data_IF_397896252171
#
_entry.id   IF_397896252171
#
_cell.length_a   1.000
_cell.length_b   1.000
_cell.length_c   1.000
_cell.angle_alpha   90.00
_cell.angle_beta   90.00
_cell.angle_gamma   90.00
#
_symmetry.space_group_name_H-M   'P 1'
#
loop_
_entity.id
_entity.type
_entity.pdbx_description
1 polymer ?
#
# COMPACT_ATOMS: atom_id res chain seq x y z
N UNK A 1 -3.65 4.16 13.41
CA UNK A 1 -3.39 3.84 12.46
C UNK A 1 -2.62 4.89 11.86
N UNK A 2 -1.35 4.45 11.48
CA UNK A 2 0.28 5.50 11.03
C UNK A 2 0.91 5.56 9.85
N UNK A 3 1.54 6.22 9.39
CA UNK A 3 2.16 6.21 8.42
C UNK A 3 3.27 4.78 8.16
N UNK A 4 3.19 4.06 7.48
CA UNK A 4 4.43 2.95 7.14
C UNK A 4 3.27 1.47 7.88
N UNK A 5 2.49 1.94 8.50
CA UNK A 5 1.68 0.28 8.50
C UNK A 5 1.39 -0.64 7.58
N UNK A 6 0.99 -1.49 7.33
CA UNK A 6 0.57 -2.70 6.54
C UNK A 6 -0.77 -3.07 7.06
N UNK A 7 -2.19 -2.94 6.33
CA UNK A 7 -3.52 -2.62 6.89
C UNK A 7 -4.10 -3.62 5.97
N UNK A 8 -5.01 -4.97 6.24
CA UNK A 8 -5.86 -5.41 5.37
C UNK A 8 -6.69 -4.50 5.23
N UNK A 9 -7.23 -4.29 3.83
CA UNK A 9 -8.07 -3.29 3.11
C UNK A 9 -9.40 -4.00 2.50
N UNK A 10 -9.84 -3.39 2.25
CA UNK A 10 -11.23 -3.84 0.97
C UNK A 10 -11.31 -2.70 0.06
N UNK A 11 -10.79 -2.79 -0.94
CA UNK A 11 -11.12 -2.29 -2.29
C UNK A 11 -12.27 -2.21 -3.26
N UNK A 12 -13.20 -1.05 -3.71
CA UNK A 12 -14.02 -1.23 -4.56
C UNK A 12 -13.69 -2.02 -5.30
N UNK A 13 -15.03 -2.28 -6.06
CA UNK A 13 -15.02 -3.18 -7.22
C UNK A 13 -14.54 -2.35 -8.47
N UNK A 14 -13.56 -2.40 -9.37
CA UNK A 14 -13.27 -1.53 -10.45
C UNK A 14 -12.78 -2.38 -11.76
N UNK A 15 -13.19 -1.81 -13.01
CA UNK A 15 -12.83 -2.71 -14.38
C UNK A 15 -11.56 -2.16 -14.26
N UNK A 16 -10.27 -3.20 -15.04
CA UNK A 16 -9.39 -2.64 -15.93
C UNK A 16 -8.12 -3.25 -14.76
N UNK A 17 -6.94 -2.28 -14.77
CA UNK A 17 -6.17 -3.12 -13.98
C UNK A 17 -6.01 -2.71 -12.74
N UNK A 18 -7.07 -1.79 -12.06
CA UNK A 18 -7.05 -1.45 -10.67
C UNK A 18 -7.37 -2.51 -9.40
N UNK A 19 -6.79 -2.85 -8.71
CA UNK A 19 -6.57 -3.60 -7.73
C UNK A 19 -8.31 -3.69 -6.79
N UNK A 20 -8.73 -4.96 -6.45
CA UNK A 20 -10.08 -4.81 -6.10
C UNK A 20 -9.99 -6.20 -5.18
N UNK A 21 -11.20 -6.05 -4.07
CA UNK A 21 -11.36 -6.68 -3.00
C UNK A 21 -10.22 -6.54 -2.03
N UNK A 22 -10.33 -7.79 -0.96
CA UNK A 22 -9.17 -7.48 -0.03
C UNK A 22 -8.40 -7.56 -0.13
N UNK A 23 -7.18 -6.98 0.06
CA UNK A 23 -5.59 -6.85 -0.21
C UNK A 23 -4.55 -5.81 0.84
N UNK A 24 -3.54 -6.46 1.07
CA UNK A 24 -3.09 -5.70 1.98
C UNK A 24 -2.58 -4.54 1.07
N UNK A 25 -2.64 -3.40 2.02
CA UNK A 25 -2.11 -2.15 1.18
C UNK A 25 -1.16 -1.25 2.57
N UNK A 26 -0.17 -0.57 2.30
CA UNK A 26 0.56 0.20 2.50
C UNK A 26 0.10 1.19 3.30
N UNK A 27 0.05 2.50 4.31
CA UNK A 27 0.01 3.58 4.43
C UNK A 27 0.96 4.66 4.41
N UNK A 28 0.97 5.52 3.44
CA UNK A 28 1.64 6.37 3.13
C UNK A 28 1.24 7.86 3.79
N UNK A 29 0.33 8.45 3.94
CA UNK A 29 -0.24 9.66 4.46
C UNK A 29 0.26 10.09 5.88
N UNK A 30 0.92 10.88 5.59
CA UNK A 30 1.02 11.51 6.60
C UNK A 30 0.30 11.40 8.30
N UNK A 31 0.95 11.28 9.35
CA UNK A 31 0.16 10.62 10.31
C UNK A 31 -1.26 11.77 11.35
N UNK A 32 -0.74 13.40 11.11
CA UNK A 32 -1.33 14.27 11.52
C UNK A 32 -3.08 14.41 10.23
N UNK A 33 -2.57 14.24 9.32
CA UNK A 33 -3.51 13.98 7.98
C UNK A 33 -4.75 12.04 8.22
N UNK A 34 -3.80 11.07 8.43
CA UNK A 34 -4.72 10.05 9.09
C UNK A 34 -5.66 10.28 10.10
N UNK A 35 -4.60 11.36 11.23
CA UNK A 35 -5.58 11.42 12.64
C UNK A 35 -7.24 12.50 12.03
N UNK A 36 -6.70 13.07 10.95
CA UNK A 36 -7.89 14.40 10.29
C UNK A 36 -8.86 14.58 9.60
N UNK A 37 -8.65 13.27 8.86
CA UNK A 37 -9.16 13.14 7.65
C UNK A 37 -9.81 11.63 7.32
N UNK A 38 -11.52 11.61 6.78
CA UNK A 38 -11.96 10.80 6.85
C UNK A 38 -11.53 9.29 5.85
N UNK A 39 -10.42 10.02 5.20
CA UNK A 39 -9.98 8.63 3.99
C UNK A 39 -8.14 8.24 4.51
N UNK A 40 -7.52 7.46 3.85
CA UNK A 40 -6.27 7.35 4.37
C UNK A 40 -5.90 7.16 2.37
N UNK A 41 -4.23 7.93 2.55
CA UNK A 41 -3.91 7.46 1.13
C UNK A 41 -2.81 6.54 1.26
N UNK A 42 -3.13 5.22 0.27
CA UNK A 42 -2.88 4.00 0.29
C UNK A 42 -1.72 3.54 -0.73
N UNK A 43 -1.24 2.79 -0.73
CA UNK A 43 -0.32 1.77 -1.68
C UNK A 43 -1.20 0.19 -1.73
N UNK A 44 -2.05 -0.12 -2.55
CA UNK A 44 -2.42 -1.48 -2.64
C UNK A 44 -1.27 -2.90 -3.18
N UNK A 45 -0.88 -3.65 -2.10
CA UNK A 45 -0.22 -4.59 -2.98
C UNK A 45 -0.90 -6.07 -3.14
N UNK A 46 -0.02 -6.74 -4.44
CA UNK A 46 -0.61 -8.12 -4.68
C UNK A 46 0.19 -9.45 -4.39
N UNK A 47 -0.45 -10.18 -4.32
CA UNK A 47 0.55 -11.41 -4.48
C UNK A 47 0.68 -12.13 -5.35
N UNK A 48 0.26 -11.29 -7.10
CA UNK A 48 0.80 -11.84 -8.23
C UNK A 48 1.45 -11.30 -8.65
N UNK A 49 3.26 -11.92 -8.55
CA UNK A 49 4.02 -11.60 -9.21
C UNK A 49 4.56 -10.88 -10.60
N UNK A 50 3.66 -11.24 -11.39
CA UNK A 50 3.71 -10.98 -12.54
C UNK A 50 2.79 -9.53 -12.63
N UNK A 51 2.50 -9.11 -11.78
CA UNK A 51 2.45 -7.78 -11.19
C UNK A 51 3.96 -6.57 -11.48
N UNK A 52 4.96 -7.35 -11.14
CA UNK A 52 6.31 -6.39 -11.14
C UNK A 52 6.93 -6.10 -12.22
N UNK A 53 5.59 -6.41 -13.64
CA UNK A 53 6.39 -6.51 -14.75
C UNK A 53 6.35 -4.49 -15.30
N UNK A 54 5.36 -4.16 -13.71
CA UNK A 54 4.85 -2.84 -14.31
C UNK A 54 5.70 -1.98 -13.45
N UNK A 55 6.03 -0.88 -14.38
CA UNK A 55 6.85 0.32 -13.81
C UNK A 55 6.27 0.71 -12.26
N UNK A 56 6.76 1.33 -11.50
CA UNK A 56 6.10 1.80 -10.39
C UNK A 56 5.92 0.58 -9.23
N UNK A 57 6.30 -0.24 -9.18
CA UNK A 57 6.64 -1.39 -8.16
C UNK A 57 7.67 -1.99 -7.58
N UNK A 58 7.08 -1.88 -6.41
CA UNK A 58 8.25 -2.73 -5.28
C UNK A 58 7.96 -3.90 -4.85
N UNK A 59 8.62 -4.89 -4.85
CA UNK A 59 8.60 -6.39 -4.12
C UNK A 59 9.02 -5.97 -2.64
N UNK A 60 7.88 -6.24 -2.34
CA UNK A 60 8.45 -6.40 -0.58
C UNK A 60 8.12 -8.01 0.16
N UNK A 61 8.94 -8.49 0.53
CA UNK A 61 9.34 -10.07 1.22
C UNK A 61 8.66 -9.67 2.54
N UNK A 62 7.75 -11.16 2.97
CA UNK A 62 7.06 -11.38 4.31
C UNK A 62 8.37 -11.04 5.21
N UNK A 63 8.45 -10.75 6.55
CA UNK A 63 9.39 -10.29 7.60
C UNK A 63 8.36 -10.65 9.22
N UNK A 64 8.99 -10.63 10.26
CA UNK A 64 8.61 -10.95 11.42
C UNK A 64 7.72 -9.65 11.66
N UNK A 65 7.72 -8.10 11.02
CA UNK A 65 7.12 -7.32 11.42
C UNK A 65 5.95 -6.68 10.53
N UNK A 66 6.18 -6.82 9.03
CA UNK A 66 5.46 -6.03 8.09
C UNK A 66 3.81 -7.32 8.35
N UNK A 67 3.20 -8.16 8.68
CA UNK A 67 2.59 -9.21 8.51
C UNK A 67 2.40 -9.75 6.88
N UNK A 68 2.84 -9.87 6.09
CA UNK A 68 2.87 -10.23 5.13
C UNK A 68 3.07 -11.93 5.22
N UNK A 69 2.00 -12.84 4.30
CA UNK A 69 2.06 -13.81 4.59
C UNK A 69 3.01 -14.91 3.23
N UNK A 70 3.11 -13.75 2.15
CA UNK A 70 3.85 -14.12 1.05
C UNK A 70 4.14 -13.15 0.52
N UNK A 71 5.16 -13.25 -0.62
CA UNK A 71 5.88 -12.00 -1.59
C UNK A 71 4.82 -11.52 -2.14
N UNK A 72 5.00 -9.88 -1.59
CA UNK A 72 4.01 -9.12 -2.54
C UNK A 72 4.37 -8.31 -3.24
N UNK A 73 3.70 -7.65 -3.96
CA UNK A 73 4.13 -6.86 -5.20
C UNK A 73 3.61 -5.27 -4.62
N UNK A 74 4.17 -4.44 -3.92
CA UNK A 74 3.73 -2.85 -4.07
C UNK A 74 3.12 -2.09 -5.09
N UNK A 75 1.67 -1.73 -4.99
CA UNK A 75 1.20 -0.99 -6.75
C UNK A 75 1.62 0.46 -6.47
N UNK A 76 3.01 0.67 -6.23
CA UNK A 76 2.82 2.39 -6.30
C UNK A 76 2.12 2.89 -6.98
N UNK A 77 2.48 2.79 -7.97
CA UNK A 77 1.40 3.13 -9.39
C UNK A 77 0.14 3.79 -9.42
N UNK A 78 -0.23 2.80 -8.36
CA UNK A 78 -1.94 2.58 -7.84
C UNK A 78 -2.43 3.38 -6.74
N UNK A 79 -1.66 4.00 -5.93
CA UNK A 79 -1.79 5.27 -5.00
C UNK A 79 -3.51 5.46 -4.94
N UNK A 80 -4.03 5.14 -4.18
CA UNK A 80 -5.33 5.55 -3.97
C UNK A 80 -5.77 5.86 -2.73
N UNK A 81 -6.89 6.97 -2.38
CA UNK A 81 -7.72 7.11 -0.92
C UNK A 81 -8.56 6.11 -1.00
N UNK A 82 -8.32 5.58 0.05
CA UNK A 82 -9.60 4.68 0.74
C UNK A 82 -10.30 5.34 2.08
N UNK A 83 -11.47 4.85 2.08
CA UNK A 83 -12.52 5.28 3.40
C UNK A 83 -11.77 4.57 4.64
N UNK A 84 -11.68 4.82 5.79
CA UNK A 84 -11.05 4.47 6.82
C UNK A 84 -12.13 3.31 7.50
N UNK A 85 -13.39 3.31 7.06
CA UNK A 85 -14.37 1.94 7.30
C UNK A 85 -13.69 1.01 6.77
N UNK A 86 -13.07 0.54 5.42
CA UNK A 86 -12.59 -0.11 4.71
C UNK A 86 -11.56 -0.41 4.78
N UNK A 87 -10.75 -0.13 5.90
CA UNK A 87 -9.41 -0.51 6.53
C UNK A 87 -9.81 -1.29 7.57
N UNK A 88 -9.97 -2.65 7.42
CA UNK A 88 -10.31 -3.72 8.09
C UNK A 88 -9.58 -4.24 9.66
N UNK A 89 -8.28 -4.27 9.21
CA UNK A 89 -7.22 -4.89 10.53
C UNK A 89 -5.99 -4.30 10.06
N UNK A 90 -5.35 -3.94 11.29
CA UNK A 90 -3.75 -3.91 10.89
C UNK A 90 -2.92 -5.59 10.36
N UNK A 91 -2.28 -5.31 10.12
CA UNK A 91 -1.43 -6.20 9.69
C UNK A 91 0.18 -6.41 10.59
N UNK A 92 0.62 -5.23 10.03
CA UNK A 92 1.97 -5.28 10.53
C UNK A 92 2.51 -3.83 10.54
N UNK A 93 3.88 -2.96 10.40
CA UNK A 93 4.72 -2.23 9.65
C UNK A 93 5.75 -2.43 9.06
N UNK A 94 5.90 -1.79 7.54
CA UNK A 94 7.00 -1.85 7.05
C UNK A 94 8.34 -1.32 7.29
N UNK A 95 9.28 -2.16 7.28
CA UNK A 95 10.53 -1.44 7.46
C UNK A 95 11.34 0.05 6.93
N UNK A 96 11.87 1.19 8.13
CA UNK A 96 12.26 1.96 7.26
C UNK A 96 12.67 2.11 5.87
N UNK A 97 13.69 1.62 5.52
CA UNK A 97 14.05 1.56 4.10
C UNK A 97 13.36 1.13 2.99
N UNK A 98 12.83 0.05 3.66
CA UNK A 98 11.38 -0.03 2.15
C UNK A 98 10.42 1.03 2.29
N UNK A 99 9.70 1.05 3.23
CA UNK A 99 9.11 2.50 3.29
C UNK A 99 9.49 3.90 2.36
N UNK A 100 10.84 3.76 2.58
CA UNK A 100 11.76 5.48 1.72
C UNK A 100 11.75 4.80 -0.02
N UNK A 101 11.72 3.42 -0.28
CA UNK A 101 12.20 3.15 -2.04
C UNK A 101 10.54 2.99 -2.47
N UNK A 102 9.30 3.21 -1.58
CA UNK A 102 7.97 3.27 -2.00
C UNK A 102 7.35 4.81 -1.86
N UNK A 103 8.46 5.55 -0.65
CA UNK A 103 8.44 7.10 -1.52
C UNK A 103 9.18 8.16 -2.56
N UNK A 104 10.42 6.94 -2.98
CA UNK A 104 11.19 7.27 -4.14
C UNK A 104 10.32 6.86 -5.26
N UNK A 105 9.77 5.91 -5.49
CA UNK A 105 8.68 5.94 -6.18
C UNK A 105 7.68 6.92 -6.94
N UNK A 106 6.68 7.06 -5.76
CA UNK A 106 5.75 8.01 -5.72
C UNK A 106 6.69 9.25 -6.42
N UNK A 107 7.68 9.59 -5.89
CA UNK A 107 8.56 10.99 -6.23
C UNK A 107 8.82 10.73 -8.01
N UNK A 108 9.23 9.76 -8.41
CA UNK A 108 9.81 9.70 -9.92
C UNK A 108 7.71 9.40 -10.36
N UNK A 109 7.11 8.86 -10.06
CA UNK A 109 5.77 8.57 -10.92
C UNK A 109 5.22 9.75 -10.79
N UNK A 110 5.18 10.92 -9.52
CA UNK A 110 4.64 12.64 -9.98
C UNK A 110 5.91 13.54 -10.32
N UNK A 111 7.19 12.97 -10.90
CA UNK A 111 8.20 13.84 -11.69
C UNK A 111 8.78 14.89 -10.35
N UNK A 112 9.13 14.67 -9.54
CA UNK A 112 9.45 15.16 -7.78
C UNK A 112 11.01 14.42 -7.96
#
# INVERSE_FOLDING_TARGET
MRRGEVWRVRLPFAPGHRQAGERPAILVQEDSFIAALPTVLLVPCTSNQAAARFAGTLLVQPDNQNGLTMPSVALVFQLSALDKRDCLRRLGILDPPTLDQVFTLLDQLTGR
#
